data_IF_494153681432
#
_entry.id   IF_494153681432
#
_cell.length_a   1.000
_cell.length_b   1.000
_cell.length_c   1.000
_cell.angle_alpha   90.00
_cell.angle_beta   90.00
_cell.angle_gamma   90.00
#
_symmetry.space_group_name_H-M   'P 1'
#
loop_
_entity.id
_entity.type
_entity.pdbx_description
1 polymer ?
#
# COMPACT_ATOMS: atom_id res chain seq x y z
N UNK A 1 13.76 -10.04 -13.29
CA UNK A 1 12.39 -10.22 -12.12
C UNK A 1 12.14 -8.77 -11.52
N UNK A 2 11.73 -7.79 -12.99
CA UNK A 2 11.52 -6.43 -12.61
C UNK A 2 10.86 -6.81 -13.74
N UNK A 3 9.55 -6.97 -13.96
CA UNK A 3 8.86 -6.83 -14.85
C UNK A 3 7.67 -5.10 -14.35
N UNK A 4 7.97 -4.80 -15.55
CA UNK A 4 7.05 -3.57 -15.06
C UNK A 4 5.36 -4.14 -14.94
N UNK A 5 4.82 -3.47 -13.95
CA UNK A 5 3.76 -3.70 -13.58
C UNK A 5 2.68 -2.77 -14.54
N UNK A 6 2.30 -3.51 -15.70
CA UNK A 6 1.57 -2.75 -16.77
C UNK A 6 0.72 -1.90 -16.08
N UNK A 7 1.05 -0.23 -16.21
CA UNK A 7 0.38 0.64 -15.78
C UNK A 7 -1.47 0.59 -15.98
N UNK A 8 -1.93 0.37 -14.69
CA UNK A 8 -3.32 0.74 -14.82
C UNK A 8 -4.54 0.05 -16.02
N UNK A 9 -5.16 -1.19 -15.25
CA UNK A 9 -7.04 -0.97 -15.01
C UNK A 9 -7.18 -1.44 -13.51
N UNK A 10 -6.89 -1.47 -12.74
CA UNK A 10 -8.03 -1.06 -11.76
C UNK A 10 -7.05 0.50 -10.81
N UNK A 11 -7.03 1.94 -11.12
CA UNK A 11 -6.43 2.67 -10.44
C UNK A 11 -7.62 3.65 -10.22
N UNK A 12 -6.96 4.12 -8.76
CA UNK A 12 -7.70 5.25 -7.95
C UNK A 12 -8.31 6.27 -9.13
N UNK A 13 -9.25 6.86 -8.88
CA UNK A 13 -9.81 8.15 -9.57
C UNK A 13 -8.63 9.58 -9.73
N UNK A 14 -7.93 9.55 -10.94
CA UNK A 14 -7.47 10.21 -11.62
C UNK A 14 -7.42 11.39 -11.36
N UNK A 15 -6.36 12.20 -10.18
CA UNK A 15 -6.11 12.95 -9.77
C UNK A 15 -6.19 13.87 -8.13
N UNK A 16 -5.39 12.45 -7.57
CA UNK A 16 -5.42 13.40 -6.01
C UNK A 16 -3.33 13.24 -6.18
N UNK A 17 -2.94 14.77 -5.72
CA UNK A 17 -2.01 14.79 -5.19
C UNK A 17 -1.45 13.88 -4.47
N UNK A 18 -0.33 12.82 -4.51
CA UNK A 18 -0.58 11.74 -3.16
C UNK A 18 0.84 12.08 -2.49
N UNK A 19 0.90 12.80 -1.24
CA UNK A 19 1.64 13.72 -0.18
C UNK A 19 1.92 12.86 0.12
N UNK A 20 3.28 11.90 0.30
CA UNK A 20 3.55 10.76 0.65
C UNK A 20 3.61 10.83 2.10
N UNK A 21 2.58 10.19 2.89
CA UNK A 21 2.06 9.93 3.84
C UNK A 21 3.02 9.26 5.34
N UNK A 22 4.95 8.31 3.92
CA UNK A 22 5.30 7.24 4.60
C UNK A 22 6.65 8.33 4.42
N UNK A 23 8.06 8.44 5.23
CA UNK A 23 9.02 8.64 5.04
C UNK A 23 9.90 7.97 4.24
N UNK A 24 9.49 6.48 4.30
CA UNK A 24 10.60 5.66 3.73
C UNK A 24 11.38 5.54 2.72
N UNK A 25 11.20 6.53 1.18
CA UNK A 25 11.30 6.43 0.20
C UNK A 25 10.46 7.22 -0.75
N UNK A 26 11.26 7.89 -1.98
CA UNK A 26 10.27 9.16 -2.76
C UNK A 26 8.97 8.81 -3.39
N UNK A 27 8.29 9.80 -3.59
CA UNK A 27 7.05 9.52 -3.88
C UNK A 27 6.70 8.44 -5.33
N UNK A 28 8.03 8.44 -6.48
CA UNK A 28 8.12 7.89 -7.29
C UNK A 28 8.10 6.02 -6.90
N UNK A 29 7.30 5.54 -5.95
CA UNK A 29 7.61 4.33 -5.71
C UNK A 29 5.70 3.90 -6.77
N UNK A 30 6.26 3.14 -7.24
CA UNK A 30 4.70 2.53 -8.44
C UNK A 30 3.55 2.47 -7.62
N UNK A 31 3.97 1.81 -6.17
CA UNK A 31 2.50 1.49 -5.34
C UNK A 31 2.25 2.68 -4.29
N UNK A 32 2.92 3.93 -4.08
CA UNK A 32 2.76 4.73 -3.69
C UNK A 32 1.08 5.06 -2.88
N UNK A 33 0.64 5.55 -4.47
CA UNK A 33 -0.34 6.22 -4.37
C UNK A 33 -1.56 4.66 -4.07
N UNK A 34 -1.12 3.71 -3.93
CA UNK A 34 -1.95 2.47 -3.57
C UNK A 34 -1.93 2.26 -1.79
N UNK A 35 -0.68 2.13 -1.51
CA UNK A 35 -0.72 2.11 -0.29
C UNK A 35 -0.95 3.48 0.78
N UNK A 36 -1.09 4.40 0.38
CA UNK A 36 -1.58 5.62 0.59
C UNK A 36 -3.01 5.16 1.21
N UNK A 37 -4.01 4.59 -0.10
CA UNK A 37 -5.04 4.60 0.48
C UNK A 37 -5.78 3.55 0.85
N UNK A 38 -4.67 1.74 0.90
CA UNK A 38 -5.07 0.84 1.70
C UNK A 38 -4.63 1.45 3.62
N UNK A 39 -4.11 2.54 3.56
CA UNK A 39 -3.85 2.87 5.05
C UNK A 39 -4.75 3.69 5.15
N UNK A 40 -5.33 4.56 4.39
CA UNK A 40 -6.36 5.19 4.91
C UNK A 40 -7.87 4.76 4.90
N UNK A 41 -8.13 3.64 4.73
CA UNK A 41 -9.09 2.62 4.40
C UNK A 41 -8.70 1.57 5.78
N UNK A 42 -7.41 1.51 6.11
CA UNK A 42 -7.49 1.24 7.38
C UNK A 42 -6.92 -0.62 7.20
N UNK A 43 -6.69 -1.29 6.31
CA UNK A 43 -6.29 -2.21 5.52
C UNK A 43 -4.39 -2.67 5.95
N UNK A 44 -3.84 -1.80 5.28
CA UNK A 44 -2.37 -2.10 5.64
C UNK A 44 -1.87 -1.20 6.96
N UNK A 45 -0.64 -1.19 7.30
CA UNK A 45 -0.20 -0.42 8.35
C UNK A 45 1.56 0.40 7.99
N UNK A 46 1.83 0.62 9.32
CA UNK A 46 2.88 1.11 9.47
C UNK A 46 4.11 0.14 9.68
N UNK A 47 5.69 0.40 9.65
CA UNK A 47 6.18 -1.12 10.30
C UNK A 47 6.82 -0.13 11.45
N UNK A 48 6.59 1.11 11.46
CA UNK A 48 7.23 1.99 12.56
C UNK A 48 7.57 3.35 12.42
N UNK A 49 7.52 4.35 13.28
CA UNK A 49 8.44 5.57 13.13
C UNK A 49 7.20 6.38 11.90
N UNK A 50 6.79 6.09 11.12
CA UNK A 50 5.67 6.65 9.99
C UNK A 50 6.31 6.19 8.65
N UNK A 51 7.01 4.95 8.64
CA UNK A 51 7.68 4.41 7.62
C UNK A 51 6.65 3.67 6.92
N UNK A 52 6.45 2.91 6.05
CA UNK A 52 5.37 1.45 5.51
C UNK A 52 6.31 -0.02 5.27
N UNK A 53 7.93 0.63 4.99
CA UNK A 53 8.78 -0.24 4.82
C UNK A 53 8.15 -1.70 4.07
N UNK A 54 7.89 -1.08 1.90
CA UNK A 54 7.69 -1.94 1.52
C UNK A 54 8.80 -2.83 0.86
N UNK A 55 9.93 -2.97 0.93
CA UNK A 55 11.17 -4.08 1.03
C UNK A 55 10.69 -5.32 2.34
N UNK A 56 9.80 -4.62 3.41
CA UNK A 56 9.94 -5.85 4.02
C UNK A 56 8.67 -7.03 3.64
N UNK A 57 9.23 -8.13 3.80
CA UNK A 57 8.30 -9.53 3.97
C UNK A 57 7.03 -9.44 4.19
N UNK A 58 6.46 -9.66 3.79
CA UNK A 58 4.62 -9.61 4.46
C UNK A 58 4.40 -10.87 4.96
N UNK A 59 4.38 -10.95 5.95
CA UNK A 59 3.87 -12.39 6.97
C UNK A 59 2.83 -13.31 6.40
N UNK A 60 3.18 -14.35 6.69
CA UNK A 60 1.63 -15.31 6.78
C UNK A 60 -0.09 -14.58 7.65
N UNK A 61 0.32 -14.32 8.64
CA UNK A 61 -0.65 -13.47 9.48
C UNK A 61 -0.88 -12.53 9.34
N UNK A 62 -0.22 -10.96 8.62
CA UNK A 62 -0.57 -9.81 8.13
C UNK A 62 -1.32 -10.16 7.02
N UNK A 63 -1.09 -10.82 5.62
CA UNK A 63 -1.84 -11.31 4.88
C UNK A 63 -2.81 -11.65 5.16
N UNK A 64 -3.34 -12.56 6.17
CA UNK A 64 -4.68 -12.78 6.65
C UNK A 64 -5.35 -11.84 7.10
N UNK A 65 -4.70 -10.66 7.97
CA UNK A 65 -5.56 -9.57 8.26
C UNK A 65 -6.02 -8.83 7.14
N UNK A 66 -5.24 -8.65 6.55
CA UNK A 66 -5.29 -8.21 5.31
C UNK A 66 -6.79 -8.62 3.73
N UNK A 67 -6.67 -9.93 3.89
CA UNK A 67 -8.25 -10.29 3.44
C UNK A 67 -9.26 -10.05 4.29
N UNK A 68 -9.18 -10.28 5.66
CA UNK A 68 -10.19 -9.90 6.51
C UNK A 68 -10.73 -8.52 6.83
N UNK A 69 -9.45 -7.69 6.52
CA UNK A 69 -10.27 -6.19 6.25
C UNK A 69 -11.11 -5.40 5.14
N UNK A 70 -9.78 -6.40 4.27
CA UNK A 70 -10.81 -5.62 2.61
C UNK A 70 -11.75 -6.97 2.17
N UNK A 71 -12.23 -7.79 2.51
CA UNK A 71 -13.49 -8.47 2.61
C UNK A 71 -14.75 -8.21 3.71
N UNK A 72 -14.48 -7.79 4.78
CA UNK A 72 -14.79 -7.44 5.84
C UNK A 72 -15.68 -9.58 6.70
N UNK A 73 -14.56 -9.75 6.42
CA UNK A 73 -14.64 -11.12 7.34
C UNK A 73 -15.41 -11.21 8.48
N UNK A 74 -16.33 -12.19 8.81
CA UNK A 74 -16.51 -12.33 10.34
C UNK A 74 -15.85 -12.99 11.19
#
# INVERSE_FOLDING_TARGET
MTEPVPEAECAPRRNRPHGTKFSDGSSDYWAASWIEQLVNEGITGRCGHGIYCHNSPVTRAQMAVFLVKTFNLP
#
